data_IF_391361921152
#
_entry.id   IF_391361921152
#
_cell.length_a   1.000
_cell.length_b   1.000
_cell.length_c   1.000
_cell.angle_alpha   90.00
_cell.angle_beta   90.00
_cell.angle_gamma   90.00
#
_symmetry.space_group_name_H-M   'P 1'
#
loop_
_entity.id
_entity.type
_entity.pdbx_description
1 polymer ?
#
# COMPACT_ATOMS: atom_id res chain seq x y z
N UNK A 1 10.99 8.76 6.94
CA UNK A 1 10.71 9.02 8.48
C UNK A 1 11.39 8.71 9.43
N UNK A 2 11.87 8.49 9.60
CA UNK A 2 12.67 8.20 10.65
C UNK A 2 13.28 8.79 10.94
N UNK A 3 14.25 9.82 10.68
CA UNK A 3 14.89 10.88 10.88
C UNK A 3 14.32 12.36 10.76
N UNK A 4 13.19 12.33 10.38
CA UNK A 4 12.15 13.28 10.26
C UNK A 4 11.65 13.91 11.28
N UNK A 5 12.10 15.16 11.61
CA UNK A 5 11.55 15.29 13.08
C UNK A 5 9.89 15.70 12.95
N UNK A 6 9.32 16.54 12.34
CA UNK A 6 7.58 16.29 11.83
C UNK A 6 7.27 14.81 12.06
N UNK A 7 7.60 14.06 10.97
CA UNK A 7 6.80 12.87 11.53
C UNK A 7 7.24 11.99 12.69
N UNK A 8 8.58 12.35 13.29
CA UNK A 8 8.81 11.65 14.83
C UNK A 8 7.80 12.20 15.41
N UNK A 9 7.63 13.92 15.37
CA UNK A 9 6.83 14.60 16.53
C UNK A 9 5.13 14.36 16.39
N UNK A 10 4.65 13.85 15.07
CA UNK A 10 3.36 13.38 14.95
C UNK A 10 3.19 11.88 15.00
N UNK A 11 4.07 10.87 15.12
CA UNK A 11 4.12 9.84 15.64
C UNK A 11 4.05 9.40 17.43
N UNK A 12 4.48 10.46 17.87
CA UNK A 12 4.58 11.00 19.66
C UNK A 12 3.55 11.75 19.55
N UNK A 13 2.98 12.48 19.12
CA UNK A 13 1.82 13.21 19.40
C UNK A 13 0.45 12.12 19.39
N UNK A 14 -0.24 11.30 18.32
CA UNK A 14 -0.95 10.72 18.14
C UNK A 14 -0.81 9.30 18.95
N UNK A 15 0.18 8.43 19.33
CA UNK A 15 0.45 7.65 20.37
C UNK A 15 1.03 6.51 19.13
N UNK A 16 1.27 6.80 17.82
CA UNK A 16 1.75 6.09 17.24
C UNK A 16 3.40 4.87 17.57
N UNK A 17 3.20 3.67 17.06
CA UNK A 17 3.96 2.81 17.59
C UNK A 17 5.77 3.14 16.79
N UNK A 18 4.91 3.56 15.20
CA UNK A 18 6.06 3.56 14.84
C UNK A 18 5.87 3.86 13.24
N UNK A 19 6.50 4.33 12.19
CA UNK A 19 6.69 4.60 11.13
C UNK A 19 5.51 3.97 9.98
N UNK A 20 5.14 2.80 10.56
CA UNK A 20 4.28 2.07 9.55
C UNK A 20 2.74 2.17 10.05
N UNK A 21 2.50 2.52 11.46
CA UNK A 21 1.23 3.06 11.93
C UNK A 21 1.53 4.71 11.28
N UNK A 22 2.06 5.34 11.24
CA UNK A 22 1.91 6.49 10.58
C UNK A 22 1.80 6.90 9.07
N UNK A 23 2.21 5.82 8.26
CA UNK A 23 1.71 5.32 7.03
C UNK A 23 0.11 5.00 7.42
N UNK A 24 -0.05 4.04 8.08
CA UNK A 24 -2.04 4.04 8.22
C UNK A 24 -2.48 4.91 9.00
N UNK A 25 -2.14 5.45 9.60
CA UNK A 25 -2.83 7.15 10.10
C UNK A 25 -3.12 7.80 8.87
N UNK A 26 -2.00 7.94 8.37
CA UNK A 26 -2.13 9.20 6.60
C UNK A 26 -3.47 8.23 6.06
N UNK A 27 -3.30 7.02 5.36
CA UNK A 27 -4.04 6.73 4.65
C UNK A 27 -5.67 6.70 5.25
N UNK A 28 -5.96 6.65 6.86
CA UNK A 28 -7.16 6.51 7.21
C UNK A 28 -7.95 7.67 7.02
N UNK A 29 -6.52 8.72 7.06
CA UNK A 29 -7.00 10.32 7.16
C UNK A 29 -7.76 10.63 5.35
N UNK A 30 -7.06 10.02 4.60
CA UNK A 30 -6.96 10.35 3.37
C UNK A 30 -8.58 9.25 3.09
N UNK A 31 -8.84 8.09 3.31
CA UNK A 31 -9.82 7.55 3.19
C UNK A 31 -11.15 8.14 3.98
N UNK A 32 -11.22 8.63 5.29
CA UNK A 32 -12.18 9.31 5.96
C UNK A 32 -12.59 10.69 4.65
N UNK A 33 -11.70 11.13 4.21
CA UNK A 33 -12.05 12.31 3.30
C UNK A 33 -12.66 11.94 2.01
N UNK A 34 -12.43 10.65 1.22
CA UNK A 34 -12.60 10.00 0.17
C UNK A 34 -14.71 9.83 0.65
N UNK A 35 -14.34 9.16 1.32
CA UNK A 35 -15.70 8.32 2.07
C UNK A 35 -16.43 9.75 2.20
N UNK A 36 -16.09 10.64 2.53
CA UNK A 36 -16.85 11.98 2.47
C UNK A 36 -17.63 12.17 0.94
N UNK A 37 -16.88 12.67 0.55
CA UNK A 37 -17.18 12.96 -1.12
C UNK A 37 -17.66 11.48 -1.64
N UNK A 38 -18.08 10.19 -1.60
CA UNK A 38 -19.01 9.16 -1.89
C UNK A 38 -17.88 8.54 -2.67
N UNK A 39 -16.39 8.53 -2.35
CA UNK A 39 -15.26 7.51 -3.07
C UNK A 39 -14.89 6.78 -1.95
N UNK A 40 -14.32 5.49 -2.44
CA UNK A 40 -13.88 4.41 -1.55
C UNK A 40 -11.68 4.29 -2.07
N UNK A 41 -11.32 4.40 -1.33
CA UNK A 41 -9.65 4.17 -1.67
C UNK A 41 -9.49 2.68 -2.17
N UNK A 42 -8.78 2.71 -2.53
CA UNK A 42 -7.96 1.19 -3.23
C UNK A 42 -6.31 1.63 -2.90
N UNK A 43 -5.75 0.85 -2.57
CA UNK A 43 -4.30 1.09 -2.50
C UNK A 43 -3.55 -0.30 -2.79
N UNK A 44 -2.56 -0.16 -3.39
CA UNK A 44 -1.43 -1.34 -3.63
C UNK A 44 -1.03 -2.18 -1.83
N UNK A 45 -0.41 -3.25 -1.87
CA UNK A 45 -0.70 -3.65 -0.73
C UNK A 45 0.28 -3.59 0.37
N UNK A 46 1.39 -2.43 0.54
CA UNK A 46 1.99 -1.45 1.39
C UNK A 46 0.95 -1.00 2.38
N UNK A 47 -0.26 -1.02 1.46
CA UNK A 47 -1.35 0.11 3.28
C UNK A 47 -1.76 -0.82 4.01
N UNK A 48 -0.94 -2.34 3.87
CA UNK A 48 -1.09 -3.26 4.95
C UNK A 48 -0.37 -3.06 5.93
N UNK A 49 0.86 -2.99 5.72
CA UNK A 49 1.57 -2.35 6.90
C UNK A 49 1.26 -1.30 7.37
N UNK A 50 1.05 -1.72 8.97
CA UNK A 50 1.09 -0.86 10.23
C UNK A 50 -0.75 -0.70 10.49
N UNK A 51 -1.84 -1.88 9.51
CA UNK A 51 -3.01 -1.73 9.53
C UNK A 51 -3.75 -1.12 8.61
N UNK A 52 -4.72 -1.74 8.37
CA UNK A 52 -5.65 -1.13 6.95
C UNK A 52 -6.64 -0.42 7.46
N UNK A 53 -6.97 0.61 6.60
CA UNK A 53 -8.13 1.52 6.55
C UNK A 53 -9.28 0.72 6.67
N UNK A 54 -10.09 0.90 7.48
CA UNK A 54 -11.98 -0.13 7.49
C UNK A 54 -11.96 -0.58 6.11
N UNK A 55 -12.55 0.36 4.87
CA UNK A 55 -13.22 0.38 4.04
C UNK A 55 -12.12 0.37 2.43
N UNK A 56 -11.01 -0.29 2.69
CA UNK A 56 -9.87 0.50 1.84
C UNK A 56 -9.53 -0.83 1.27
N UNK A 57 -9.54 -0.76 0.00
CA UNK A 57 -9.22 -1.85 -0.75
C UNK A 57 -8.13 -2.27 -1.14
N UNK A 58 -7.47 -3.46 -1.38
CA UNK A 58 -5.98 -3.89 -1.70
C UNK A 58 -5.63 -4.28 -3.09
N UNK A 59 -4.71 -3.60 -3.83
CA UNK A 59 -3.89 -4.50 -5.05
C UNK A 59 -2.99 -5.03 -4.18
N UNK A 60 -2.72 -6.18 -4.93
CA UNK A 60 -1.75 -7.16 -4.45
C UNK A 60 -0.36 -7.36 -5.37
N UNK A 61 0.08 -6.64 -5.69
CA UNK A 61 1.37 -6.57 -6.72
C UNK A 61 2.77 -7.49 -6.37
N UNK A 62 2.72 -7.26 -5.41
CA UNK A 62 4.35 -8.11 -4.33
C UNK A 62 4.37 -9.56 -4.29
N UNK A 63 2.83 -10.42 -4.79
CA UNK A 63 2.36 -11.39 -5.04
C UNK A 63 1.35 -11.82 -4.47
N UNK A 64 1.14 -12.70 -4.15
CA UNK A 64 0.04 -13.41 -3.39
C UNK A 64 -0.29 -13.34 -1.73
N UNK A 65 0.48 -12.99 -1.19
CA UNK A 65 0.72 -12.91 0.16
C UNK A 65 -0.42 -11.41 0.68
N UNK A 66 -0.48 -10.68 0.26
CA UNK A 66 -1.00 -9.60 0.42
C UNK A 66 -2.58 -9.61 0.33
N UNK A 67 -2.76 -9.98 -0.86
CA UNK A 67 -4.17 -10.61 -1.33
C UNK A 67 -4.59 -11.49 0.16
N UNK A 68 -3.83 -12.35 -0.30
CA UNK A 68 -4.34 -13.45 1.56
C UNK A 68 -4.66 -12.66 2.50
N UNK A 69 -3.43 -11.89 2.58
CA UNK A 69 -3.74 -11.10 4.21
C UNK A 69 -5.10 -9.97 3.98
N UNK A 70 -5.47 -9.39 3.12
CA UNK A 70 -6.20 -8.40 2.86
C UNK A 70 -7.31 -9.45 2.90
N UNK A 71 -7.75 -10.02 2.41
CA UNK A 71 -8.95 -11.30 2.32
C UNK A 71 -9.26 -12.00 3.47
N UNK A 72 -8.22 -12.42 4.34
CA UNK A 72 -8.57 -12.72 5.98
C UNK A 72 -9.22 -11.72 6.15
N UNK A 73 -8.74 -10.37 6.49
CA UNK A 73 -9.40 -9.44 6.50
C UNK A 73 -10.52 -9.00 6.24
N UNK A 74 -11.23 -9.80 5.38
CA UNK A 74 -13.09 -9.32 4.96
C UNK A 74 -12.62 -7.74 3.97
N UNK A 75 -11.41 -7.85 3.56
CA UNK A 75 -11.49 -6.76 2.75
C UNK A 75 -11.37 -6.82 0.88
N UNK A 76 -11.51 -6.30 0.27
CA UNK A 76 -11.96 -6.36 -1.01
C UNK A 76 -10.34 -6.81 -1.78
N UNK A 77 -9.87 -7.72 -2.90
CA UNK A 77 -8.50 -7.49 -3.03
C UNK A 77 -8.59 -7.19 -5.05
N UNK A 78 -7.57 -6.91 -4.92
CA UNK A 78 -7.39 -7.08 -6.64
C UNK A 78 -6.29 -7.58 -6.64
N UNK A 79 -5.87 -8.77 -7.67
CA UNK A 79 -5.02 -9.60 -7.89
C UNK A 79 -3.71 -8.46 -9.12
N UNK A 80 -2.86 -7.88 -8.94
CA UNK A 80 -1.77 -7.26 -9.79
C UNK A 80 -0.63 -8.18 -9.61
N UNK A 81 -0.56 -9.16 -9.37
CA UNK A 81 1.18 -9.79 -9.37
C UNK A 81 1.64 -9.25 -10.48
N UNK A 82 2.88 -8.59 -9.82
CA UNK A 82 4.09 -8.37 -10.84
C UNK A 82 4.53 -9.23 -11.85
N UNK A 83 4.62 -10.68 -11.50
CA UNK A 83 5.49 -11.40 -12.10
C UNK A 83 4.40 -11.95 -13.38
N UNK A 84 3.23 -12.11 -13.39
CA UNK A 84 2.50 -12.05 -13.98
C UNK A 84 1.43 -10.70 -14.69
N UNK A 85 0.96 -10.19 -14.14
CA UNK A 85 0.51 -8.67 -14.82
C UNK A 85 1.63 -7.81 -15.64
N UNK A 86 2.73 -7.42 -15.19
CA UNK A 86 3.39 -6.46 -15.87
C UNK A 86 4.39 -6.74 -16.79
N UNK A 87 4.43 -6.04 -17.92
CA UNK A 87 4.57 -6.09 -18.91
C UNK A 87 6.30 -5.25 -18.92
N UNK A 88 6.75 -4.98 -17.85
CA UNK A 88 8.09 -4.16 -17.93
C UNK A 88 9.41 -4.99 -17.99
N UNK A 89 9.41 -6.48 -17.74
CA UNK A 89 9.99 -7.52 -17.49
C UNK A 89 11.08 -7.23 -18.72
N UNK A 90 12.22 -7.68 -18.81
CA UNK A 90 13.29 -7.74 -19.82
C UNK A 90 12.70 -9.34 -20.33
N UNK A 91 12.63 -9.10 -21.95
CA UNK A 91 12.19 -10.76 -22.73
C UNK A 91 13.34 -11.17 -23.63
N UNK A 92 14.66 -10.80 -23.25
CA UNK A 92 15.30 -11.31 -23.67
C UNK A 92 16.46 -10.74 -22.63
N UNK A 93 18.09 -10.78 -23.82
CA UNK A 93 19.29 -10.11 -22.82
C UNK A 93 19.30 -8.81 -22.27
N UNK A 94 19.04 -8.36 -21.28
CA UNK A 94 19.18 -6.92 -20.32
C UNK A 94 19.65 -6.32 -21.03
N UNK A 95 21.38 -6.31 -21.62
CA UNK A 95 22.33 -5.72 -22.25
C UNK A 95 22.23 -5.47 -23.56
N UNK A 96 21.10 -6.10 -23.97
CA UNK A 96 20.60 -5.62 -25.93
C UNK A 96 19.49 -4.76 -25.40
N UNK A 97 18.79 -4.66 -24.66
CA UNK A 97 16.94 -4.48 -24.99
C UNK A 97 16.84 -3.00 -24.12
N UNK A 98 15.88 -1.98 -24.27
CA UNK A 98 16.00 -0.49 -23.69
C UNK A 98 15.40 -1.22 -22.67
N UNK A 99 16.01 -0.38 -21.57
CA UNK A 99 15.68 -0.27 -20.01
C UNK A 99 14.12 -0.71 -20.24
N UNK A 100 14.26 -1.85 -19.04
CA UNK A 100 12.75 -2.17 -18.08
C UNK A 100 12.70 -1.17 -17.38
N UNK A 101 11.54 -0.70 -16.71
CA UNK A 101 11.17 -0.05 -15.36
C UNK A 101 11.52 -0.73 -13.71
#
# INVERSE_FOLDING_TARGET
WKTNEIAQALIKKEGLKDEHELQSYFIQRIEKFLNKHGREIIGWDEILEGGLAPNARVMSWRGEDGGIAASNLSHEVVMTHGGYCYFDHYQGNPDSEPIAF
#
